data_IF_153343142986
#
_entry.id   IF_153343142986
#
_cell.length_a   1.000
_cell.length_b   1.000
_cell.length_c   1.000
_cell.angle_alpha   90.00
_cell.angle_beta   90.00
_cell.angle_gamma   90.00
#
_symmetry.space_group_name_H-M   'P 1'
#
loop_
_entity.id
_entity.type
_entity.pdbx_description
1 polymer ?
#
# COMPACT_ATOMS: atom_id res chain seq x y z
N UNK A 1 -10.12 11.81 3.05
CA UNK A 1 -10.51 10.85 2.58
C UNK A 1 -8.97 10.32 1.73
N UNK A 2 -7.95 10.67 0.67
CA UNK A 2 -7.19 9.96 -0.23
C UNK A 2 -6.13 10.08 0.61
N UNK A 3 -6.01 11.14 1.44
CA UNK A 3 -4.63 11.03 1.65
C UNK A 3 -4.35 10.25 2.94
N UNK A 4 -5.66 10.43 3.84
CA UNK A 4 -5.39 9.37 4.63
C UNK A 4 -5.38 7.46 4.60
N UNK A 5 -6.20 7.13 3.19
CA UNK A 5 -5.82 6.00 2.52
C UNK A 5 -4.64 5.71 2.28
N UNK A 6 -4.10 6.41 1.69
CA UNK A 6 -2.29 6.57 1.09
C UNK A 6 -1.67 6.45 2.40
N UNK A 7 -1.82 7.44 3.27
CA UNK A 7 -0.70 7.32 4.49
C UNK A 7 -1.14 6.21 5.30
N UNK A 8 -2.72 5.57 5.60
CA UNK A 8 -2.45 4.12 6.17
C UNK A 8 -1.54 2.76 5.07
N UNK A 9 -1.74 3.21 4.23
CA UNK A 9 -0.76 2.01 3.08
C UNK A 9 0.02 2.14 2.88
N UNK A 10 0.97 3.12 3.05
CA UNK A 10 2.12 3.12 2.73
C UNK A 10 2.65 2.76 4.20
N UNK A 11 1.97 2.90 5.11
CA UNK A 11 3.15 2.50 6.58
C UNK A 11 2.40 1.48 6.71
N UNK A 12 1.61 0.19 6.73
CA UNK A 12 1.15 -0.97 7.27
C UNK A 12 1.07 -2.43 6.42
N UNK A 13 0.43 -3.07 6.77
CA UNK A 13 -0.05 -4.32 6.29
C UNK A 13 -1.14 -4.27 5.52
N UNK A 14 -1.01 -5.54 5.46
CA UNK A 14 -2.50 -6.01 5.19
C UNK A 14 -3.79 -5.79 6.01
N UNK A 15 -2.88 -5.81 7.18
CA UNK A 15 -4.13 -5.41 8.47
C UNK A 15 -4.67 -4.25 8.29
N UNK A 16 -3.48 -3.16 8.29
CA UNK A 16 -3.94 -1.95 8.42
C UNK A 16 -4.91 -1.34 6.79
N UNK A 17 -4.85 -2.34 5.78
CA UNK A 17 -6.08 -1.98 4.93
C UNK A 17 -7.43 -2.52 4.92
N UNK A 18 -7.29 -3.88 6.38
CA UNK A 18 -8.86 -4.34 6.35
C UNK A 18 -9.44 -2.78 7.33
N UNK A 19 -8.28 -2.43 8.00
CA UNK A 19 -8.90 -0.85 8.88
C UNK A 19 -9.28 -0.05 8.25
N UNK A 20 -8.35 0.48 7.16
CA UNK A 20 -8.98 1.94 6.01
C UNK A 20 -10.31 1.30 5.66
N UNK A 21 -10.32 -0.07 4.99
CA UNK A 21 -11.71 -0.26 4.55
C UNK A 21 -12.77 0.35 5.60
N UNK A 22 -12.57 -0.33 6.93
CA UNK A 22 -13.63 0.01 8.05
C UNK A 22 -14.07 1.55 8.21
N UNK A 23 -13.36 2.26 7.83
CA UNK A 23 -12.95 3.58 7.57
C UNK A 23 -13.79 4.67 6.50
N UNK A 24 -13.62 3.51 5.56
CA UNK A 24 -14.40 4.40 4.38
C UNK A 24 -14.26 3.53 3.19
N UNK A 25 -14.80 3.52 1.90
CA UNK A 25 -14.45 2.69 0.89
C UNK A 25 -13.58 3.05 -0.09
N UNK A 26 -12.88 4.72 -0.10
CA UNK A 26 -12.32 5.67 -0.37
C UNK A 26 -10.61 5.35 0.36
N UNK A 27 -10.81 5.47 1.48
CA UNK A 27 -9.94 5.15 2.28
C UNK A 27 -9.22 3.78 2.28
N UNK A 28 -10.57 2.78 2.29
CA UNK A 28 -9.84 1.29 1.70
C UNK A 28 -8.89 1.01 0.58
N UNK A 29 -9.93 1.82 -0.62
CA UNK A 29 -9.25 1.58 -1.86
C UNK A 29 -8.00 2.45 -2.60
N UNK A 30 -7.23 3.54 -1.49
CA UNK A 30 -6.50 3.94 -1.59
C UNK A 30 -5.21 3.28 -1.06
N UNK A 31 -5.51 2.84 0.32
CA UNK A 31 -4.63 1.87 1.05
C UNK A 31 -4.16 0.22 0.67
N UNK A 32 -5.38 0.04 0.05
CA UNK A 32 -4.86 -1.30 -1.03
C UNK A 32 -4.07 -0.67 -2.44
N UNK A 33 -4.03 0.49 -2.90
CA UNK A 33 -2.97 1.06 -4.22
C UNK A 33 -2.40 1.63 -3.18
N UNK A 34 -1.49 1.66 -2.24
CA UNK A 34 -0.39 2.35 -1.71
C UNK A 34 0.26 0.63 -1.57
N UNK A 35 0.00 -0.17 -1.07
CA UNK A 35 0.47 -1.27 -0.31
C UNK A 35 0.77 -2.08 -1.49
N UNK A 36 0.05 -2.28 -2.78
CA UNK A 36 0.73 -2.44 -3.99
C UNK A 36 1.33 -1.95 -4.71
N UNK A 37 1.58 -0.45 -4.52
CA UNK A 37 2.78 0.44 -5.37
C UNK A 37 3.72 -0.48 -4.68
N UNK A 38 3.82 -0.50 -3.38
CA UNK A 38 4.97 -0.32 -2.04
C UNK A 38 5.62 -2.13 -2.17
N UNK A 39 4.67 -3.32 -2.43
CA UNK A 39 5.15 -4.27 -3.13
C UNK A 39 5.85 -4.40 -4.79
N UNK A 40 5.30 -3.81 -5.40
CA UNK A 40 5.89 -3.51 -6.62
C UNK A 40 7.19 -2.97 -6.44
N UNK A 41 7.49 -1.95 -6.31
CA UNK A 41 8.76 -1.02 -6.00
C UNK A 41 9.75 -1.96 -5.39
N UNK A 42 9.34 -2.90 -4.19
CA UNK A 42 10.03 -3.57 -3.77
C UNK A 42 10.51 -4.63 -4.90
N UNK A 43 9.51 -5.14 -5.17
CA UNK A 43 10.18 -6.57 -6.45
C UNK A 43 10.71 -5.76 -7.40
N UNK A 44 10.74 -4.43 -8.04
CA UNK A 44 11.48 -4.02 -8.71
C UNK A 44 12.73 -3.51 -8.21
N UNK A 45 12.85 -3.37 -7.29
CA UNK A 45 14.52 -2.89 -6.56
C UNK A 45 15.05 -4.29 -6.35
N UNK A 46 14.33 -4.96 -5.87
CA UNK A 46 15.28 -6.69 -5.41
C UNK A 46 15.83 -7.17 -6.87
N UNK A 47 14.82 -7.04 -7.89
CA UNK A 47 15.05 -7.83 -9.53
C UNK A 47 16.37 -6.88 -10.05
N UNK A 48 16.10 -5.58 -9.81
CA UNK A 48 17.56 -4.81 -10.37
C UNK A 48 18.76 -5.03 -9.32
N UNK A 49 18.61 -5.32 -8.19
CA UNK A 49 19.84 -5.33 -7.41
C UNK A 49 20.14 -7.35 -7.25
N UNK A 50 19.41 -8.14 -7.43
CA UNK A 50 19.70 -9.72 -7.74
C UNK A 50 19.86 -10.08 -9.26
N UNK A 51 19.55 -9.51 -10.16
CA UNK A 51 20.39 -9.61 -11.43
C UNK A 51 22.01 -8.98 -11.62
N UNK A 52 22.08 -7.87 -11.08
CA UNK A 52 23.38 -7.41 -10.97
C UNK A 52 24.64 -8.17 -9.96
#
# INVERSE_FOLDING_TARGET
PIARGIAIGTCSHAVGTSKAISLGEVEGAMSGIALAMSGLITVLLCLFLSVR
#
